data_IF_241309743230
#
_entry.id   IF_241309743230
#
_cell.length_a   1.000
_cell.length_b   1.000
_cell.length_c   1.000
_cell.angle_alpha   90.00
_cell.angle_beta   90.00
_cell.angle_gamma   90.00
#
_symmetry.space_group_name_H-M   'P 1'
#
loop_
_entity.id
_entity.type
_entity.pdbx_description
1 polymer ?
#
# COMPACT_ATOMS: atom_id res chain seq x y z
N UNK A 1 -4.47 18.40 -7.93
CA UNK A 1 -3.16 18.37 -8.24
C UNK A 1 -2.56 17.99 -6.63
N UNK A 2 -1.63 17.67 -6.91
CA UNK A 2 -1.08 16.90 -5.58
C UNK A 2 -0.04 17.76 -5.21
N UNK A 3 -0.58 18.53 -3.47
CA UNK A 3 0.20 19.25 -2.94
C UNK A 3 1.74 18.56 -2.33
N UNK A 4 2.91 18.70 -3.21
CA UNK A 4 4.31 18.02 -2.34
C UNK A 4 5.19 19.32 -1.36
N UNK A 5 4.27 20.20 -1.59
CA UNK A 5 5.50 20.89 -0.18
C UNK A 5 4.98 20.76 0.69
N UNK A 6 3.75 20.38 1.25
CA UNK A 6 2.95 20.12 2.19
C UNK A 6 3.09 18.87 2.65
N UNK A 7 2.80 17.93 1.46
CA UNK A 7 2.54 16.29 1.95
C UNK A 7 4.12 15.66 2.77
N UNK A 8 3.42 15.08 3.95
CA UNK A 8 4.24 14.50 4.58
C UNK A 8 4.28 12.98 4.56
N UNK A 9 5.43 12.09 4.11
CA UNK A 9 5.31 10.90 4.38
C UNK A 9 5.52 10.29 5.26
N UNK A 10 4.60 9.43 6.46
CA UNK A 10 4.74 9.37 7.64
C UNK A 10 4.95 7.86 7.78
N UNK A 11 4.59 6.76 7.29
CA UNK A 11 5.07 5.36 7.19
C UNK A 11 4.97 5.12 5.57
N UNK A 12 6.23 3.86 5.76
CA UNK A 12 6.07 3.00 4.56
C UNK A 12 6.17 1.42 5.23
N UNK A 13 5.51 0.64 4.76
CA UNK A 13 5.62 -0.91 4.56
C UNK A 13 5.91 -1.64 3.62
N UNK A 14 7.10 -2.12 3.20
CA UNK A 14 7.31 -3.14 2.20
C UNK A 14 7.18 -4.25 2.42
N UNK A 15 6.40 -5.13 1.27
CA UNK A 15 6.15 -6.89 1.23
C UNK A 15 6.45 -7.07 0.26
N UNK A 16 7.11 -8.33 0.22
CA UNK A 16 7.49 -9.13 -0.42
C UNK A 16 6.37 -10.11 -1.18
N UNK A 17 5.88 -10.40 -2.83
CA UNK A 17 4.85 -11.08 -2.28
C UNK A 17 5.08 -12.47 -3.78
N UNK A 18 5.73 -13.38 -2.90
CA UNK A 18 5.43 -14.65 -4.25
C UNK A 18 4.77 -15.40 -5.04
N UNK A 19 5.32 -15.68 -6.03
CA UNK A 19 4.24 -16.78 -6.38
C UNK A 19 3.93 -18.19 -6.13
N UNK A 20 3.07 -18.96 -5.30
CA UNK A 20 2.99 -20.09 -4.72
C UNK A 20 3.09 -21.28 -6.19
N UNK A 21 2.84 -21.14 -7.33
CA UNK A 21 2.64 -21.70 -8.60
C UNK A 21 4.07 -22.10 -9.21
N UNK A 22 4.86 -20.75 -8.70
CA UNK A 22 6.17 -21.21 -9.41
C UNK A 22 7.37 -21.13 -8.40
N UNK A 23 6.80 -21.42 -7.02
CA UNK A 23 7.36 -22.01 -5.48
C UNK A 23 8.20 -20.52 -5.41
N UNK A 24 7.96 -19.86 -5.22
CA UNK A 24 8.46 -18.54 -5.05
C UNK A 24 7.55 -17.74 -3.26
N UNK A 25 8.70 -17.82 -2.57
CA UNK A 25 8.04 -17.11 -1.26
C UNK A 25 7.71 -16.11 -0.92
N UNK A 26 6.44 -15.64 0.12
CA UNK A 26 6.03 -14.60 0.14
C UNK A 26 6.97 -13.94 1.32
N UNK A 27 7.63 -12.46 1.51
CA UNK A 27 7.97 -12.27 2.68
C UNK A 27 7.75 -11.15 3.44
N UNK A 28 7.02 -11.43 4.85
CA UNK A 28 6.43 -10.23 4.79
C UNK A 28 7.39 -9.36 6.04
N UNK A 29 7.66 -7.64 6.03
CA UNK A 29 8.53 -7.38 7.43
C UNK A 29 8.48 -7.62 8.36
N UNK A 30 8.85 -7.49 9.52
CA UNK A 30 8.85 -7.19 10.30
C UNK A 30 8.01 -5.83 10.79
N UNK A 31 8.76 -5.11 10.51
CA UNK A 31 8.62 -3.53 10.92
C UNK A 31 8.78 -2.83 9.80
N UNK A 32 8.28 -1.67 9.91
CA UNK A 32 7.93 -0.16 8.70
C UNK A 32 9.22 -0.16 8.35
N UNK A 33 9.83 0.30 6.73
CA UNK A 33 10.77 1.20 6.68
C UNK A 33 11.24 2.46 7.57
N UNK A 34 12.63 2.06 8.05
CA UNK A 34 13.14 3.57 8.42
C UNK A 34 12.72 4.61 7.35
N UNK A 35 12.29 5.23 7.54
CA UNK A 35 12.65 6.70 6.89
C UNK A 35 13.27 7.81 7.27
N UNK A 36 13.63 7.95 8.47
CA UNK A 36 14.37 9.09 9.12
C UNK A 36 15.68 9.88 8.46
N UNK A 37 16.19 9.07 7.30
CA UNK A 37 17.15 9.20 6.36
C UNK A 37 16.75 9.74 5.26
N UNK A 38 17.15 11.22 5.02
CA UNK A 38 16.59 12.42 4.43
C UNK A 38 16.80 12.22 2.88
N UNK A 39 17.74 11.78 2.65
CA UNK A 39 17.87 11.01 0.84
C UNK A 39 16.31 9.94 0.58
N UNK A 40 16.85 8.85 1.56
CA UNK A 40 15.60 8.30 1.09
C UNK A 40 14.25 8.77 1.40
N UNK A 41 13.88 9.65 2.47
CA UNK A 41 12.92 10.23 2.47
C UNK A 41 12.09 11.07 1.25
N UNK A 42 13.01 11.62 0.89
CA UNK A 42 12.69 12.35 -0.51
C UNK A 42 12.42 12.11 -2.15
N UNK A 43 13.26 11.02 -2.10
CA UNK A 43 12.89 9.85 -3.00
C UNK A 43 11.93 8.62 -2.87
N UNK A 44 11.81 8.37 -1.99
CA UNK A 44 10.23 7.82 -1.93
C UNK A 44 8.94 8.63 -2.07
N UNK A 45 9.09 10.19 -1.60
CA UNK A 45 7.98 11.02 -1.35
C UNK A 45 7.77 11.10 -3.25
N UNK A 46 8.67 11.53 -4.00
CA UNK A 46 9.17 11.63 -5.08
C UNK A 46 8.47 10.50 -6.00
N UNK A 47 9.08 8.89 -5.25
CA UNK A 47 8.44 8.30 -6.35
C UNK A 47 7.09 7.77 -5.98
N UNK A 48 6.18 7.98 -5.05
CA UNK A 48 4.98 7.59 -4.98
C UNK A 48 4.06 8.68 -5.69
N UNK A 49 4.83 9.90 -6.13
CA UNK A 49 3.94 11.25 -6.38
C UNK A 49 4.27 11.81 -8.36
N UNK A 50 5.07 11.39 -8.53
CA UNK A 50 5.80 11.73 -9.47
C UNK A 50 5.24 11.64 -10.75
N UNK A 51 3.96 10.14 -10.66
CA UNK A 51 3.52 9.60 -11.71
C UNK A 51 2.14 10.34 -12.04
N UNK A 52 1.49 11.04 -10.79
CA UNK A 52 0.37 11.63 -10.91
C UNK A 52 0.23 12.99 -11.22
N UNK A 53 0.55 13.27 -12.62
CA UNK A 53 0.63 14.30 -13.31
C UNK A 53 -0.72 15.06 -13.53
N UNK A 54 -1.43 14.08 -14.46
CA UNK A 54 -3.02 14.34 -14.86
C UNK A 54 -3.94 14.10 -13.49
N UNK A 55 -4.85 15.14 -13.10
CA UNK A 55 -5.94 14.75 -12.23
C UNK A 55 -6.95 13.86 -12.66
N UNK A 56 -6.92 12.44 -12.64
CA UNK A 56 -7.66 11.73 -13.27
C UNK A 56 -7.87 10.45 -11.84
N UNK A 57 -9.15 10.57 -11.38
CA UNK A 57 -9.59 9.51 -10.21
C UNK A 57 -10.43 8.60 -11.05
N UNK A 58 -9.89 7.82 -10.48
CA UNK A 58 -10.04 5.93 -10.42
C UNK A 58 -11.63 5.35 -9.47
N UNK A 59 -12.48 5.35 -9.06
CA UNK A 59 -12.70 4.60 -8.16
C UNK A 59 -13.14 2.89 -8.48
N UNK A 60 -12.80 2.12 -7.80
CA UNK A 60 -13.32 0.88 -7.56
C UNK A 60 -14.81 0.85 -7.48
N UNK A 61 -15.29 0.00 -8.34
CA UNK A 61 -16.95 -0.40 -8.47
C UNK A 61 -16.81 -1.36 -7.59
N UNK A 62 -17.66 -1.17 -6.61
CA UNK A 62 -17.69 -2.22 -5.22
C UNK A 62 -18.11 -3.82 -5.98
N UNK A 63 -17.47 -4.75 -5.19
CA UNK A 63 -17.82 -6.16 -5.56
C UNK A 63 -18.96 -6.53 -5.39
N UNK A 64 -19.53 -6.06 -4.27
CA UNK A 64 -20.65 -6.32 -3.24
C UNK A 64 -21.87 -5.26 -2.81
N UNK A 65 -23.24 -5.59 -2.60
CA UNK A 65 -23.97 -5.02 -2.87
C UNK A 65 -23.94 -3.55 -1.22
N UNK A 66 -23.08 -4.00 -0.50
CA UNK A 66 -22.55 -3.32 0.84
C UNK A 66 -20.98 -2.94 0.38
N UNK A 67 -20.57 -2.27 1.33
CA UNK A 67 -19.32 -1.80 1.38
C UNK A 67 -18.30 -2.04 2.60
N UNK A 68 -19.08 -2.29 3.82
CA UNK A 68 -18.68 -3.02 4.93
C UNK A 68 -18.39 -4.20 4.70
N UNK A 69 -18.61 -5.04 3.26
CA UNK A 69 -18.44 -6.53 3.00
C UNK A 69 -17.14 -6.42 2.19
N UNK A 70 -16.30 -5.62 1.35
CA UNK A 70 -15.28 -4.99 0.84
C UNK A 70 -14.35 -5.44 2.02
N UNK A 71 -13.73 -6.06 2.11
CA UNK A 71 -12.22 -6.28 2.45
C UNK A 71 -11.04 -5.07 2.67
N UNK A 72 -10.63 -4.81 1.34
CA UNK A 72 -9.83 -3.78 1.39
C UNK A 72 -10.42 -2.21 1.89
N UNK A 73 -11.90 -1.72 1.85
CA UNK A 73 -12.87 -0.58 2.31
C UNK A 73 -12.34 -0.82 3.96
N UNK A 74 -13.26 -1.63 4.44
CA UNK A 74 -12.81 -2.25 5.80
C UNK A 74 -11.43 -1.63 6.33
N UNK A 75 -10.72 -2.42 5.75
CA UNK A 75 -9.43 -2.47 6.03
C UNK A 75 -8.20 -0.94 5.93
N UNK A 76 -8.69 0.09 4.57
CA UNK A 76 -8.07 0.98 4.89
C UNK A 76 -9.31 2.11 5.58
N UNK A 77 -10.29 2.00 5.51
CA UNK A 77 -10.99 2.63 7.06
C UNK A 77 -10.53 2.61 8.65
N UNK A 78 -10.15 1.12 8.80
CA UNK A 78 -9.48 1.38 9.99
C UNK A 78 -8.02 2.18 10.00
N UNK A 79 -7.22 1.58 8.92
CA UNK A 79 -5.96 2.75 8.62
C UNK A 79 -6.14 3.85 8.83
N UNK A 80 -7.63 4.71 8.97
CA UNK A 80 -7.65 6.25 9.04
C UNK A 80 -8.01 6.46 10.50
N UNK A 81 -9.21 5.64 11.13
CA UNK A 81 -9.88 5.28 12.16
C UNK A 81 -8.39 5.38 13.38
N UNK A 82 -7.60 4.31 13.07
CA UNK A 82 -7.01 3.40 14.37
C UNK A 82 -5.34 4.24 14.10
N UNK A 83 -4.61 4.95 15.21
CA UNK A 83 -3.27 5.68 14.84
C UNK A 83 -2.29 4.45 14.59
N UNK A 84 -2.51 3.33 15.46
CA UNK A 84 -1.13 2.55 16.42
C UNK A 84 -1.20 1.34 15.32
N UNK A 85 -1.88 0.75 13.95
CA UNK A 85 -2.19 -0.30 13.75
C UNK A 85 -1.56 -0.47 12.41
N UNK A 86 -0.95 0.67 11.61
CA UNK A 86 -0.11 0.51 10.14
C UNK A 86 0.45 0.11 9.60
N UNK A 87 1.14 -0.66 9.96
CA UNK A 87 2.11 -2.18 9.40
C UNK A 87 1.60 -3.59 9.58
N UNK A 88 0.55 -3.82 10.85
CA UNK A 88 -0.14 -5.05 11.29
C UNK A 88 -1.23 -4.76 9.83
N UNK A 89 -2.20 -3.54 9.49
CA UNK A 89 -2.78 -3.68 8.39
C UNK A 89 -2.20 -3.94 6.88
N UNK A 90 -1.35 -3.65 6.82
CA UNK A 90 -0.25 -3.73 5.39
C UNK A 90 0.32 -4.74 5.19
N UNK A 91 0.43 -5.74 6.49
CA UNK A 91 0.54 -7.40 6.41
C UNK A 91 -0.38 -8.37 6.08
N UNK A 92 -1.91 -7.63 6.67
CA UNK A 92 -2.89 -7.76 5.88
C UNK A 92 -3.35 -8.13 4.75
N UNK A 93 -2.89 -6.50 4.13
CA UNK A 93 -3.37 -6.14 2.64
C UNK A 93 -2.18 -7.46 1.99
N UNK A 94 -0.78 -7.22 2.28
CA UNK A 94 -0.53 -8.04 1.54
C UNK A 94 -0.28 -10.07 1.36
N UNK A 95 -1.07 -10.17 3.29
CA UNK A 95 -1.66 -11.73 2.70
C UNK A 95 -2.98 -11.67 2.15
N UNK A 96 -3.64 -10.59 1.98
CA UNK A 96 -5.18 -10.75 0.80
C UNK A 96 -4.42 -10.61 -0.43
N UNK A 97 -3.63 -9.85 -1.11
CA UNK A 97 -3.58 -10.23 -2.05
C UNK A 97 -2.78 -11.38 -2.62
N UNK A 98 -1.60 -11.87 -1.55
CA UNK A 98 -1.12 -13.25 -1.93
C UNK A 98 -2.10 -14.10 -2.12
N UNK A 99 -3.37 -14.23 -1.57
CA UNK A 99 -5.02 -15.13 -1.98
C UNK A 99 -5.18 -15.21 -2.99
N UNK A 100 -4.79 -13.66 -3.81
CA UNK A 100 -5.39 -13.90 -5.40
C UNK A 100 -4.55 -13.79 -6.51
N UNK A 101 -2.92 -14.03 -5.90
CA UNK A 101 -1.64 -14.56 -6.71
C UNK A 101 -1.82 -15.93 -7.09
N UNK A 102 -2.59 -16.85 -6.97
CA UNK A 102 -2.65 -18.23 -7.47
C UNK A 102 -2.90 -18.32 -9.23
N UNK A 103 -1.97 -17.52 -9.96
CA UNK A 103 -2.50 -17.70 -11.30
C UNK A 103 -1.17 -17.72 -12.19
N UNK A 104 -1.35 -18.69 -13.30
CA UNK A 104 0.27 -18.57 -13.94
C UNK A 104 0.61 -17.07 -14.64
N UNK A 105 -0.10 -16.48 -14.68
CA UNK A 105 0.00 -15.20 -15.14
C UNK A 105 0.34 -13.78 -14.22
N UNK A 106 0.60 -14.22 -12.99
CA UNK A 106 0.34 -12.78 -12.23
C UNK A 106 2.13 -13.14 -11.36
N UNK A 107 2.63 -12.04 -11.85
CA UNK A 107 4.24 -12.21 -11.16
C UNK A 107 4.33 -11.97 -9.75
N UNK A 108 5.48 -12.44 -9.17
CA UNK A 108 5.77 -11.65 -7.81
C UNK A 108 6.14 -10.43 -7.74
N UNK A 109 6.23 -9.99 -6.97
CA UNK A 109 6.65 -8.00 -6.40
C UNK A 109 6.81 -8.11 -5.31
N UNK A 110 7.00 -6.69 -5.51
CA UNK A 110 6.49 -5.29 -4.28
C UNK A 110 5.37 -5.02 -3.73
N UNK A 111 5.19 -5.22 -2.63
CA UNK A 111 3.62 -4.45 -2.22
C UNK A 111 3.71 -3.53 -1.28
N UNK A 112 4.42 -2.16 -1.35
CA UNK A 112 4.37 -0.82 -0.85
C UNK A 112 2.71 -0.28 -0.74
N UNK A 113 3.13 -0.09 0.81
CA UNK A 113 2.03 0.97 1.18
C UNK A 113 2.66 1.69 1.69
N UNK A 114 2.02 3.30 1.84
CA UNK A 114 2.39 4.17 2.46
C UNK A 114 1.34 4.99 2.81
N UNK A 115 1.59 5.70 3.35
CA UNK A 115 0.39 7.24 4.48
C UNK A 115 1.27 8.21 4.58
N UNK A 116 0.47 8.91 3.53
CA UNK A 116 1.07 10.25 3.07
C UNK A 116 0.21 11.52 3.31
N UNK A 117 0.46 12.17 4.23
CA UNK A 117 -0.76 13.50 4.80
C UNK A 117 -0.81 14.98 3.89
N UNK A 118 -1.38 15.52 4.15
CA UNK A 118 -1.57 16.44 2.97
C UNK A 118 -1.13 16.38 1.54
N UNK A 119 -1.39 15.53 0.88
CA UNK A 119 -1.38 14.99 -0.23
C UNK A 119 -2.00 16.51 -1.50
N UNK A 120 -3.55 16.74 -0.97
CA UNK A 120 -4.08 17.87 -2.08
C UNK A 120 -4.42 18.39 -1.24
#
# INVERSE_FOLDING_TARGET
>A
MINRREAVLNHVSIHYIGNELQNETSVFSSMPLDISEEILYHQLLSFFTDNFKEPEFYQFQPLTDSLDENFMYSMISSLFDKKDSFHAESIEMAKWLLSFSKHHFIHSGELMVCKIQNLF
#
